data_IF_173787160501
#
_entry.id   IF_173787160501
#
_cell.length_a   1.000
_cell.length_b   1.000
_cell.length_c   1.000
_cell.angle_alpha   90.00
_cell.angle_beta   90.00
_cell.angle_gamma   90.00
#
_symmetry.space_group_name_H-M   'P 1'
#
loop_
_entity.id
_entity.type
_entity.pdbx_description
1 polymer ?
#
# COMPACT_ATOMS: atom_id res chain seq x y z
N UNK A 1 2.86 0.38 -11.12
CA UNK A 1 1.97 1.29 -10.22
C UNK A 1 1.10 2.02 -10.81
N UNK A 2 -0.59 2.69 -9.60
CA UNK A 2 -1.64 2.45 -10.31
C UNK A 2 -1.57 3.86 -10.86
N UNK A 3 -1.98 4.07 -11.76
CA UNK A 3 -1.92 5.40 -12.50
C UNK A 3 -3.71 5.54 -12.37
N UNK A 4 -3.57 7.20 -12.76
CA UNK A 4 -4.82 7.62 -12.50
C UNK A 4 -6.12 7.53 -13.28
N UNK A 5 -5.61 7.00 -14.50
CA UNK A 5 -6.62 6.49 -15.69
C UNK A 5 -7.21 5.25 -15.06
N UNK A 6 -6.05 3.82 -14.19
CA UNK A 6 -6.89 2.88 -13.83
C UNK A 6 -8.00 3.44 -12.64
N UNK A 7 -7.52 4.52 -11.91
CA UNK A 7 -8.55 4.89 -10.77
C UNK A 7 -9.91 5.37 -11.42
N UNK A 8 -9.82 5.99 -12.79
CA UNK A 8 -10.83 6.82 -12.36
C UNK A 8 -12.04 5.93 -13.56
N UNK A 9 -11.08 4.92 -14.14
CA UNK A 9 -11.47 3.70 -14.95
C UNK A 9 -12.71 3.17 -13.72
N UNK A 10 -12.52 3.12 -12.66
CA UNK A 10 -12.97 2.39 -11.65
C UNK A 10 -14.17 3.28 -11.05
N UNK A 11 -13.74 4.56 -10.80
CA UNK A 11 -14.61 5.76 -10.49
C UNK A 11 -15.72 5.91 -11.24
N UNK A 12 -15.99 5.65 -12.20
CA UNK A 12 -16.87 6.31 -13.82
C UNK A 12 -17.58 5.06 -14.37
N UNK A 13 -17.12 3.66 -13.97
CA UNK A 13 -17.59 2.97 -14.33
C UNK A 13 -19.24 2.62 -13.36
N UNK A 14 -20.13 2.41 -14.31
CA UNK A 14 -21.40 2.70 -13.71
C UNK A 14 -22.26 1.49 -14.53
N UNK A 15 -23.08 0.64 -14.50
CA UNK A 15 -24.15 -0.80 -15.15
C UNK A 15 -25.69 -0.02 -14.31
N UNK A 16 -26.34 -0.39 -15.17
CA UNK A 16 -27.75 0.14 -15.07
C UNK A 16 -29.10 -1.24 -14.80
N UNK A 17 -28.10 -2.32 -15.32
CA UNK A 17 -28.96 -3.93 -15.71
C UNK A 17 -28.33 -4.91 -15.16
N UNK A 18 -27.05 -4.97 -14.59
CA UNK A 18 -26.15 -5.91 -14.19
C UNK A 18 -25.63 -5.35 -13.24
N UNK A 19 -25.55 -6.00 -11.78
CA UNK A 19 -24.37 -5.81 -10.78
C UNK A 19 -23.04 -6.03 -10.86
N UNK A 20 -22.57 -4.94 -10.10
CA UNK A 20 -21.07 -4.88 -9.93
C UNK A 20 -20.53 -5.81 -8.58
N UNK A 21 -19.79 -6.76 -9.22
CA UNK A 21 -19.24 -7.63 -7.65
C UNK A 21 -18.00 -6.59 -7.57
N UNK A 22 -17.51 -6.30 -5.92
CA UNK A 22 -16.37 -5.78 -5.13
C UNK A 22 -15.94 -6.05 -4.83
N UNK A 23 -14.93 -6.52 -4.39
CA UNK A 23 -14.20 -7.08 -3.34
C UNK A 23 -12.59 -6.72 -2.84
N UNK A 24 -12.41 -6.45 -1.81
CA UNK A 24 -11.33 -6.27 -1.23
C UNK A 24 -10.87 -7.44 -0.61
N UNK A 25 -9.34 -8.06 -0.56
CA UNK A 25 -9.00 -9.19 0.31
C UNK A 25 -7.48 -8.52 0.83
N UNK A 26 -7.37 -9.00 2.06
CA UNK A 26 -5.87 -9.27 2.43
C UNK A 26 -5.41 -10.30 1.97
N UNK A 27 -4.37 -10.13 1.53
CA UNK A 27 -3.53 -11.05 0.94
C UNK A 27 -1.67 -11.17 1.45
N UNK A 28 -1.71 -10.22 2.54
CA UNK A 28 -0.59 -9.97 3.35
C UNK A 28 0.45 -11.23 3.79
N UNK A 29 1.53 -11.46 3.27
CA UNK A 29 1.85 -12.85 3.75
C UNK A 29 2.45 -12.77 5.20
N UNK A 30 2.37 -11.81 6.04
CA UNK A 30 2.95 -11.74 7.02
C UNK A 30 1.93 -12.26 7.66
N UNK A 31 0.27 -11.97 7.52
CA UNK A 31 -0.64 -12.46 8.06
C UNK A 31 -1.26 -13.77 7.97
N UNK A 32 -1.29 -13.97 6.51
CA UNK A 32 -2.36 -14.93 5.89
C UNK A 32 -1.42 -15.73 5.05
N UNK A 33 -1.44 -16.99 4.83
CA UNK A 33 -0.80 -18.15 3.92
C UNK A 33 -1.76 -18.44 2.89
N UNK A 34 -1.14 -18.69 1.54
CA UNK A 34 -1.64 -19.12 0.43
C UNK A 34 -3.34 -19.67 0.43
N UNK A 35 -3.18 -20.45 1.51
CA UNK A 35 -4.61 -21.43 1.41
C UNK A 35 -5.81 -20.42 2.65
N UNK A 36 -5.59 -19.20 3.37
CA UNK A 36 -6.04 -18.55 4.23
C UNK A 36 -6.57 -17.34 3.44
N UNK A 37 -5.81 -17.08 2.80
CA UNK A 37 -6.77 -15.76 1.99
C UNK A 37 -7.63 -16.08 0.46
N UNK A 38 -7.61 -17.52 0.16
CA UNK A 38 -8.37 -18.34 -0.79
C UNK A 38 -9.24 -18.59 0.22
N UNK A 39 -9.31 -18.97 1.18
CA UNK A 39 -10.32 -19.51 2.02
C UNK A 39 -11.10 -18.03 2.50
N UNK A 40 -10.58 -17.03 2.89
CA UNK A 40 -11.40 -15.93 3.06
C UNK A 40 -12.27 -15.08 1.77
N UNK A 41 -11.51 -15.68 0.41
CA UNK A 41 -12.01 -15.38 -0.42
C UNK A 41 -13.64 -15.85 -0.62
N UNK A 42 -13.15 -17.07 -0.58
CA UNK A 42 -14.67 -18.04 -0.79
C UNK A 42 -16.28 -17.49 -0.02
N UNK A 43 -15.29 -17.32 1.45
CA UNK A 43 -16.30 -16.74 2.27
C UNK A 43 -16.96 -15.50 1.96
N UNK A 44 -15.96 -14.59 1.25
CA UNK A 44 -16.54 -13.30 1.23
C UNK A 44 -17.26 -13.37 -0.16
N UNK A 45 -17.05 -14.20 -1.27
CA UNK A 45 -18.28 -14.64 -2.01
C UNK A 45 -19.20 -15.01 -2.02
N UNK A 46 -19.46 -16.03 -0.94
CA UNK A 46 -20.13 -17.07 -0.21
C UNK A 46 -22.00 -16.08 0.39
N UNK A 47 -21.34 -14.47 0.89
CA UNK A 47 -21.86 -13.69 1.30
C UNK A 47 -22.01 -12.28 0.34
N UNK A 48 -21.75 -12.74 -1.17
CA UNK A 48 -22.27 -11.88 -2.12
C UNK A 48 -23.44 -11.82 -2.44
N UNK A 49 -24.50 -12.15 -1.92
CA UNK A 49 -25.91 -11.82 -2.29
C UNK A 49 -26.09 -11.21 -3.55
N UNK A 50 -26.87 -11.94 -4.39
CA UNK A 50 -27.15 -11.26 -5.92
C UNK A 50 -26.25 -10.97 -6.98
N UNK A 51 -24.78 -11.28 -6.60
CA UNK A 51 -23.44 -10.84 -7.41
C UNK A 51 -24.02 -12.19 -8.50
N UNK A 52 -23.36 -12.15 -9.91
CA UNK A 52 -23.71 -12.93 -11.11
C UNK A 52 -22.55 -13.75 -10.73
N UNK A 53 -22.93 -15.11 -10.83
CA UNK A 53 -22.32 -16.11 -10.61
C UNK A 53 -21.06 -16.05 -11.88
N UNK A 54 -21.24 -15.86 -12.98
CA UNK A 54 -20.05 -15.22 -13.61
C UNK A 54 -18.94 -14.51 -13.08
N UNK A 55 -18.99 -13.58 -12.32
CA UNK A 55 -18.59 -12.40 -11.84
C UNK A 55 -17.85 -13.53 -10.67
N UNK A 56 -18.56 -14.10 -10.16
CA UNK A 56 -18.16 -14.86 -8.63
C UNK A 56 -16.73 -15.99 -9.51
N UNK A 57 -17.14 -16.36 -10.53
CA UNK A 57 -16.41 -17.72 -11.07
C UNK A 57 -14.95 -16.73 -11.84
N UNK A 58 -15.51 -15.30 -12.38
CA UNK A 58 -13.92 -14.72 -12.89
C UNK A 58 -13.27 -14.29 -11.24
N UNK A 59 -13.82 -13.99 -10.88
CA UNK A 59 -12.83 -13.26 -9.72
C UNK A 59 -11.99 -14.50 -8.68
N UNK A 60 -12.68 -16.00 -8.60
CA UNK A 60 -12.19 -17.18 -8.03
C UNK A 60 -11.00 -17.19 -8.69
N UNK A 61 -11.02 -17.23 -10.41
CA UNK A 61 -9.94 -18.00 -10.90
C UNK A 61 -8.95 -17.15 -11.26
N UNK A 62 -9.42 -15.52 -10.99
CA UNK A 62 -8.17 -14.65 -10.73
C UNK A 62 -7.49 -14.90 -9.89
N UNK A 63 -8.31 -15.24 -8.66
CA UNK A 63 -6.89 -15.05 -7.11
C UNK A 63 -6.23 -16.60 -7.32
N UNK A 64 -6.63 -17.66 -7.96
CA UNK A 64 -6.57 -19.26 -7.95
C UNK A 64 -5.12 -19.10 -9.16
N UNK A 65 -5.44 -18.30 -10.33
CA UNK A 65 -4.69 -18.78 -11.56
C UNK A 65 -3.92 -17.61 -11.70
N UNK A 66 -4.69 -16.33 -12.05
CA UNK A 66 -3.94 -15.08 -12.45
C UNK A 66 -3.42 -14.35 -11.57
N UNK A 67 -3.24 -14.58 -10.20
CA UNK A 67 -3.05 -13.58 -9.35
C UNK A 67 -1.22 -13.82 -8.83
N UNK A 68 -0.26 -13.08 -9.52
CA UNK A 68 1.44 -13.13 -9.43
C UNK A 68 1.90 -13.29 -7.74
N UNK A 69 0.76 -13.31 -6.61
CA UNK A 69 0.83 -12.94 -5.29
C UNK A 69 1.68 -12.23 -5.25
N UNK A 70 1.96 -10.23 -4.91
CA UNK A 70 2.61 -9.67 -5.32
C UNK A 70 1.49 -8.62 -4.61
N UNK A 71 2.41 -7.90 -3.12
CA UNK A 71 1.46 -7.25 -2.79
C UNK A 71 0.55 -7.31 -1.60
N UNK A 72 0.33 -6.58 -0.73
CA UNK A 72 -0.45 -7.36 0.87
C UNK A 72 -1.89 -7.12 0.90
N UNK A 73 -2.06 -6.16 -0.34
CA UNK A 73 -3.65 -6.18 -0.87
C UNK A 73 -4.18 -6.38 -1.72
N UNK A 74 -5.41 -7.07 -2.34
CA UNK A 74 -6.12 -6.68 -3.69
C UNK A 74 -7.47 -6.39 -4.17
N UNK A 75 -7.54 -5.52 -4.70
CA UNK A 75 -8.85 -5.22 -4.77
C UNK A 75 -9.82 -5.59 -6.25
N UNK A 76 -10.52 -5.79 -6.24
CA UNK A 76 -11.11 -6.11 -7.87
C UNK A 76 -12.66 -6.21 -7.99
N UNK A 77 -12.44 -5.54 -9.41
CA UNK A 77 -13.81 -5.12 -9.50
C UNK A 77 -14.87 -6.04 -10.55
N UNK A 78 -15.92 -6.64 -10.82
CA UNK A 78 -16.13 -7.08 -12.03
C UNK A 78 -17.63 -7.32 -12.45
N UNK A 79 -17.67 -6.96 -13.94
CA UNK A 79 -19.13 -7.13 -14.22
C UNK A 79 -19.20 -7.97 -15.42
N UNK A 80 -19.07 -8.71 -15.34
CA UNK A 80 -19.12 -9.81 -16.85
C UNK A 80 -20.50 -9.22 -17.83
N UNK A 81 -21.24 -8.93 -17.83
CA UNK A 81 -22.36 -8.75 -18.29
C UNK A 81 -21.89 -7.33 -19.29
N UNK A 82 -21.22 -6.91 -19.06
CA UNK A 82 -20.52 -5.64 -19.50
C UNK A 82 -18.81 -5.63 -20.00
N UNK A 83 -18.17 -6.94 -19.50
CA UNK A 83 -17.12 -6.95 -20.17
C UNK A 83 -16.31 -6.02 -19.18
N UNK A 84 -16.42 -5.67 -17.62
CA UNK A 84 -15.90 -4.60 -16.82
C UNK A 84 -14.93 -5.62 -16.27
N UNK A 85 -13.43 -5.53 -16.14
CA UNK A 85 -12.47 -5.69 -14.97
C UNK A 85 -11.94 -4.98 -14.83
N UNK A 86 -11.44 -5.25 -13.07
CA UNK A 86 -10.78 -4.41 -12.76
C UNK A 86 -9.91 -4.91 -11.24
N UNK A 87 -8.60 -5.08 -11.55
CA UNK A 87 -7.74 -5.87 -10.64
C UNK A 87 -6.45 -4.95 -10.32
N UNK A 88 -6.39 -4.80 -9.04
CA UNK A 88 -4.94 -4.27 -8.85
C UNK A 88 -4.37 -4.46 -7.07
N UNK A 89 -3.17 -4.65 -7.08
CA UNK A 89 -2.34 -5.52 -5.89
C UNK A 89 -1.85 -4.19 -5.60
N UNK A 90 -1.96 -4.18 -4.42
CA UNK A 90 -1.30 -3.21 -3.32
C UNK A 90 -0.09 -3.25 -2.41
N UNK A 91 0.68 -2.50 -2.02
CA UNK A 91 1.57 -2.53 -1.27
C UNK A 91 1.66 -2.64 0.36
N UNK A 92 0.42 -2.58 0.68
CA UNK A 92 -0.36 -1.94 1.99
C UNK A 92 -2.01 -3.12 1.83
N UNK A 93 -2.05 -3.52 3.11
CA UNK A 93 -3.08 -4.83 3.36
C UNK A 93 -4.55 -3.95 3.54
N UNK A 94 -5.32 -4.51 2.64
CA UNK A 94 -6.92 -3.69 2.79
C UNK A 94 -7.61 -4.98 3.99
N UNK A 95 -8.51 -4.27 3.98
CA UNK A 95 -9.52 -4.90 5.38
C UNK A 95 -10.80 -5.62 4.00
N UNK A 96 -10.77 -7.27 4.70
CA UNK A 96 -11.88 -8.20 3.69
C UNK A 96 -13.37 -7.42 3.79
N UNK A 97 -13.53 -6.95 2.32
CA UNK A 97 -14.91 -6.45 2.01
C UNK A 97 -15.68 -6.85 1.29
N UNK A 98 -16.63 -7.25 0.84
CA UNK A 98 -17.62 -7.89 -0.11
C UNK A 98 -18.88 -6.69 -0.46
N UNK A 99 -19.34 -6.56 -1.85
CA UNK A 99 -20.27 -5.44 -1.91
C UNK A 99 -20.54 -6.04 -3.38
N UNK A 100 -22.12 -6.09 -3.95
CA UNK A 100 -22.92 -5.82 -4.93
C UNK A 100 -23.70 -4.62 -4.84
N UNK A 101 -23.36 -4.42 -5.96
CA UNK A 101 -24.31 -2.66 -6.65
C UNK A 101 -24.23 -2.39 -8.12
N UNK A 102 -24.81 -1.23 -8.65
CA UNK A 102 -24.58 -1.33 -9.75
C UNK A 102 -23.41 -0.38 -9.81
N UNK A 103 -22.63 0.32 -9.02
CA UNK A 103 -21.16 0.78 -9.43
C UNK A 103 -20.65 0.00 -8.42
N UNK A 104 -19.49 0.11 -8.69
CA UNK A 104 -17.57 -0.56 -7.54
C UNK A 104 -17.94 0.36 -6.56
N UNK A 105 -17.93 -0.40 -5.44
CA UNK A 105 -18.01 0.13 -4.17
C UNK A 105 -16.33 1.33 -3.89
N UNK A 106 -16.45 2.05 -4.35
CA UNK A 106 -14.84 3.04 -4.06
C UNK A 106 -15.07 3.74 -2.85
N UNK A 107 -15.07 3.33 -1.83
CA UNK A 107 -15.42 4.22 -0.89
C UNK A 107 -13.90 4.08 0.20
N UNK A 108 -13.59 2.43 -0.01
CA UNK A 108 -12.53 2.05 0.74
C UNK A 108 -11.32 1.89 -0.12
N UNK A 109 -11.43 2.20 -1.48
CA UNK A 109 -9.87 2.47 -2.43
C UNK A 109 -9.95 4.05 -2.39
N UNK A 110 -11.02 4.77 -2.38
CA UNK A 110 -10.66 6.52 -2.22
C UNK A 110 -9.56 6.51 -0.33
N UNK A 111 -10.23 5.82 0.48
CA UNK A 111 -9.32 5.78 1.80
C UNK A 111 -7.99 5.21 1.72
N UNK A 112 -8.40 4.42 0.54
CA UNK A 112 -6.96 3.64 0.67
C UNK A 112 -5.55 4.81 0.30
N UNK A 113 -5.94 5.42 -0.97
CA UNK A 113 -5.38 6.63 -1.79
C UNK A 113 -5.46 7.48 -0.81
N UNK A 114 -6.42 7.86 0.43
CA UNK A 114 -6.15 9.14 0.77
C UNK A 114 -5.01 8.97 2.05
N UNK A 115 -5.18 7.58 2.84
CA UNK A 115 -4.34 7.33 3.50
C UNK A 115 -2.89 6.64 3.53
N UNK A 116 -2.53 6.35 2.48
CA UNK A 116 -1.39 5.89 1.88
C UNK A 116 -0.69 6.80 0.71
N UNK A 117 -1.27 7.95 0.60
CA UNK A 117 -0.60 9.33 -0.29
C UNK A 117 0.67 9.11 0.10
N UNK A 118 1.13 9.90 -1.43
CA UNK A 118 2.84 10.62 -1.10
C UNK A 118 3.33 11.05 -0.30
N UNK A 119 4.04 10.15 0.61
CA UNK A 119 4.70 10.86 1.83
C UNK A 119 6.19 10.82 1.92
N UNK A 120 6.91 12.38 2.63
CA UNK A 120 8.21 12.10 2.87
C UNK A 120 8.35 12.24 4.25
N UNK A 121 9.43 11.39 4.74
CA UNK A 121 10.18 11.19 5.61
C UNK A 121 11.97 11.47 5.65
N UNK A 122 11.72 12.56 6.34
CA UNK A 122 13.05 13.03 6.78
C UNK A 122 13.86 12.46 7.83
N UNK A 123 14.66 11.61 7.93
CA UNK A 123 15.44 10.82 9.02
C UNK A 123 16.51 12.13 9.27
N UNK A 124 16.59 12.53 10.09
CA UNK A 124 17.70 13.50 10.77
C UNK A 124 18.38 13.08 11.94
N UNK A 125 19.75 12.93 11.92
CA UNK A 125 20.99 12.66 12.70
C UNK A 125 22.08 14.15 13.14
N UNK A 126 22.91 13.24 14.24
CA UNK A 126 23.94 14.56 13.63
C UNK A 126 25.07 14.67 12.91
N UNK A 127 24.91 13.68 12.25
CA UNK A 127 25.92 13.07 10.90
C UNK A 127 24.99 13.32 9.12
N UNK A 128 24.39 13.53 9.80
CA UNK A 128 23.14 14.23 8.11
C UNK A 128 21.83 13.77 8.33
N UNK A 129 21.19 14.20 7.39
CA UNK A 129 19.62 14.29 7.06
C UNK A 129 19.46 12.87 5.68
N UNK A 130 18.56 12.12 5.75
CA UNK A 130 17.87 10.95 4.93
C UNK A 130 16.96 11.78 4.41
N UNK A 131 16.08 12.08 3.46
CA UNK A 131 14.95 11.66 2.94
C UNK A 131 14.52 10.54 2.05
N UNK A 132 13.39 10.38 2.53
CA UNK A 132 12.79 8.91 2.07
C UNK A 132 11.08 9.26 1.49
N UNK A 133 11.08 9.10 -0.03
CA UNK A 133 9.63 8.97 -0.65
C UNK A 133 8.84 8.03 -0.17
N UNK A 134 8.08 7.61 0.20
CA UNK A 134 7.05 6.68 -0.26
C UNK A 134 6.23 7.06 -0.68
N UNK A 135 5.42 5.83 -1.71
CA UNK A 135 3.99 6.48 -2.01
C UNK A 135 3.15 5.07 -2.13
N UNK A 136 1.85 5.10 -1.74
CA UNK A 136 1.30 3.58 -1.40
C UNK A 136 1.75 2.42 -0.92
N UNK A 137 3.02 2.92 0.21
CA UNK A 137 3.52 2.10 1.64
C UNK A 137 4.78 1.54 0.26
N UNK A 138 5.19 1.89 -0.72
CA UNK A 138 6.44 1.50 -1.28
C UNK A 138 7.59 3.07 -1.53
N UNK A 139 8.67 2.59 -0.90
CA UNK A 139 9.28 3.25 -0.85
C UNK A 139 10.28 3.90 -2.62
N UNK A 140 9.55 4.97 -3.00
CA UNK A 140 10.44 5.44 -4.20
C UNK A 140 11.66 5.82 -4.18
N UNK A 141 11.90 6.92 -3.48
CA UNK A 141 13.20 7.06 -3.31
C UNK A 141 13.91 7.53 -2.27
N UNK A 142 15.02 7.36 -2.00
CA UNK A 142 15.88 7.88 -0.75
C UNK A 142 17.01 9.03 -1.52
N UNK A 143 17.03 9.92 -0.82
CA UNK A 143 18.39 10.84 -1.03
C UNK A 143 18.72 11.23 0.21
N UNK A 144 19.89 11.85 0.20
CA UNK A 144 20.53 12.63 1.41
C UNK A 144 21.44 13.24 1.37
N UNK A 145 22.17 13.80 2.49
CA UNK A 145 23.49 13.91 2.59
C UNK A 145 24.31 13.65 4.06
N UNK A 146 24.99 13.35 3.90
CA UNK A 146 25.77 12.71 5.09
C UNK A 146 27.14 13.52 5.48
N UNK A 147 27.35 14.48 6.62
CA UNK A 147 28.30 15.29 6.92
C UNK A 147 29.60 14.20 7.31
N UNK A 148 30.19 15.25 8.03
CA UNK A 148 31.56 13.95 8.88
C UNK A 148 31.13 13.55 10.16
N UNK A 149 31.20 12.39 10.32
CA UNK A 149 31.31 11.62 11.37
C UNK A 149 31.37 12.35 12.70
N UNK A 150 30.88 12.23 13.82
CA UNK A 150 30.63 13.11 14.77
C UNK A 150 31.31 11.59 16.15
N UNK A 151 32.42 11.48 16.60
CA UNK A 151 32.74 10.77 17.18
C UNK A 151 32.73 11.31 18.83
N UNK A 152 31.82 10.72 19.68
CA UNK A 152 31.68 11.16 21.06
C UNK A 152 33.06 10.38 21.92
N UNK A 153 33.87 11.48 21.87
CA UNK A 153 35.33 11.18 23.16
C UNK A 153 34.38 11.18 24.54
N UNK A 154 34.12 9.80 25.30
CA UNK A 154 34.36 9.59 27.18
C UNK A 154 35.68 9.24 27.56
N UNK A 155 36.20 10.30 27.90
CA UNK A 155 37.85 10.35 28.41
C UNK A 155 37.66 11.69 29.10
N UNK A 156 38.23 11.63 30.23
CA UNK A 156 38.45 12.43 31.59
C UNK A 156 39.35 13.44 31.33
N UNK A 157 39.46 14.54 31.55
CA UNK A 157 40.91 15.62 31.13
C UNK A 157 40.34 16.80 30.93
N UNK A 158 41.58 17.63 31.46
CA UNK A 158 40.94 19.31 31.36
C UNK A 158 40.73 19.55 29.96
N UNK A 159 41.16 19.26 28.86
CA UNK A 159 41.07 19.16 27.52
C UNK A 159 39.44 18.85 26.84
N UNK A 160 38.68 17.91 27.79
CA UNK A 160 37.53 17.10 27.29
C UNK A 160 36.55 18.20 26.90
N UNK A 161 36.61 19.53 28.03
CA UNK A 161 35.14 20.13 27.47
C UNK A 161 35.66 20.72 25.64
N UNK A 162 36.93 20.71 25.35
CA UNK A 162 37.10 21.38 23.96
C UNK A 162 36.60 20.59 22.50
N UNK A 163 37.12 19.33 23.16
CA UNK A 163 36.79 18.41 22.08
C UNK A 163 35.10 18.04 21.87
N UNK A 164 34.33 18.49 22.82
CA UNK A 164 32.82 18.32 23.03
C UNK A 164 32.40 19.67 22.43
N UNK A 165 33.19 20.61 22.72
CA UNK A 165 32.64 21.80 21.56
C UNK A 165 32.41 21.79 20.46
N UNK A 166 34.03 21.04 19.85
CA UNK A 166 34.24 20.65 18.46
C UNK A 166 33.22 19.83 17.67
N UNK A 167 33.03 18.68 18.56
CA UNK A 167 31.97 17.77 18.06
C UNK A 167 30.44 18.34 17.85
N UNK A 168 30.10 19.27 19.23
CA UNK A 168 29.11 19.99 18.85
C UNK A 168 28.77 20.92 18.09
N UNK A 169 29.80 21.39 17.65
CA UNK A 169 30.08 22.12 16.41
C UNK A 169 29.99 21.48 14.99
N UNK A 170 30.92 20.40 14.78
CA UNK A 170 30.47 19.43 13.60
C UNK A 170 29.11 18.93 13.24
N UNK A 171 28.18 18.23 14.17
CA UNK A 171 26.57 17.97 14.53
C UNK A 171 25.91 19.00 14.06
N UNK A 172 26.64 20.53 14.27
CA UNK A 172 25.13 21.59 13.87
C UNK A 172 25.74 22.36 12.71
N UNK A 173 27.09 21.63 11.96
CA UNK A 173 27.46 22.42 10.22
C UNK A 173 26.63 20.79 9.81
N UNK A 174 26.71 19.56 10.13
CA UNK A 174 26.16 18.57 9.29
C UNK A 174 24.57 18.68 9.05
N UNK A 175 23.75 19.68 9.78
CA UNK A 175 22.48 19.98 9.61
C UNK A 175 21.87 21.14 9.25
#
# INVERSE_FOLDING_TARGET
MLTDYDVRQAVEFESHDAPVLSVYLNVDPHRRTVEKYKLALRNLLDKADHADPEDVRRMHNYIEMGYNRTGRGVVLFSCAAKDFWWAQSFAVPVEDFVFVSFRPYVRQLARLLDTYERCGVVHVDSEGARLFLFNMGVLESVDGYLGEEVKQHRSGGWANPRYQRHEAKQARENL
#
